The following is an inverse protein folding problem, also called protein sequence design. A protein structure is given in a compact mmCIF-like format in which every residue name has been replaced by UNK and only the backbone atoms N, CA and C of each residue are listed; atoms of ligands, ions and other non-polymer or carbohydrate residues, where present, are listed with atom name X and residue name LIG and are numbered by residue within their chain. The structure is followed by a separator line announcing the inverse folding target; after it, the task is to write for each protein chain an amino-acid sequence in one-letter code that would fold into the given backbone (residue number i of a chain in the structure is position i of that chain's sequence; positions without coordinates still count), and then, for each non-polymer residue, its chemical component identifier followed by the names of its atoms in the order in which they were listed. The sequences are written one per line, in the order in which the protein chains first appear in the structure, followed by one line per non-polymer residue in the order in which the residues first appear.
data_IF_888424963502
#
_entry.id   IF_888424963502
#
_cell.length_a   1.000
_cell.length_b   1.000
_cell.length_c   1.000
_cell.angle_alpha   90.00
_cell.angle_beta   90.00
_cell.angle_gamma   90.00
#
_symmetry.space_group_name_H-M   'P 1'
#
loop_
_entity.id
_entity.type
_entity.pdbx_description
1 polymer ?
#
# COMPACT_ATOMS: atom_id res chain seq x y z
N UNK A 1 18.03 14.56 -5.48
CA UNK A 1 17.91 15.98 -6.24
C UNK A 1 18.86 16.29 -6.69
N UNK A 2 19.05 17.60 -5.02
CA UNK A 2 20.33 18.61 -5.33
C UNK A 2 21.27 17.97 -5.93
N UNK A 3 22.26 16.89 -5.29
CA UNK A 3 23.58 16.30 -5.10
C UNK A 3 23.74 15.54 -6.76
N UNK A 4 22.95 15.47 -7.66
CA UNK A 4 23.23 15.29 -9.07
C UNK A 4 21.96 15.96 -9.96
N UNK A 5 22.35 17.20 -9.65
CA UNK A 5 21.39 18.10 -9.90
C UNK A 5 20.59 17.33 -11.26
N UNK A 6 19.26 17.12 -10.36
CA UNK A 6 18.15 16.18 -11.42
C UNK A 6 17.16 17.33 -11.09
N UNK A 7 16.85 18.78 -10.71
CA UNK A 7 15.76 19.33 -11.06
C UNK A 7 16.18 20.26 -12.39
N UNK A 8 17.72 20.38 -12.89
CA UNK A 8 17.84 20.95 -13.96
C UNK A 8 17.01 20.08 -15.35
N UNK A 9 16.85 19.04 -14.93
CA UNK A 9 16.24 18.74 -15.87
C UNK A 9 14.74 17.72 -15.99
N UNK A 10 14.23 18.49 -15.05
CA UNK A 10 12.69 17.66 -14.06
C UNK A 10 11.71 19.14 -14.93
N UNK A 11 10.64 18.92 -14.96
CA UNK A 11 9.46 19.24 -15.84
C UNK A 11 8.39 18.87 -14.68
N UNK A 12 8.26 19.90 -13.35
CA UNK A 12 7.02 19.71 -12.09
C UNK A 12 5.90 20.06 -13.10
N UNK A 13 4.92 19.83 -12.48
CA UNK A 13 3.53 20.15 -12.52
C UNK A 13 3.24 20.17 -14.49
N UNK A 14 3.72 18.54 -14.82
CA UNK A 14 3.52 18.42 -15.96
C UNK A 14 3.08 17.45 -16.58
N UNK A 15 2.15 17.32 -16.77
CA UNK A 15 1.53 15.22 -17.29
C UNK A 15 1.94 14.96 -18.37
N UNK A 16 2.07 13.89 -18.68
CA UNK A 16 2.40 13.20 -19.96
C UNK A 16 0.82 13.14 -21.01
N UNK A 17 0.55 13.38 -22.18
CA UNK A 17 -0.96 13.25 -22.66
C UNK A 17 -0.98 12.56 -24.01
N UNK A 18 0.50 12.34 -24.45
CA UNK A 18 0.54 11.64 -25.86
C UNK A 18 2.11 10.93 -26.02
N UNK A 19 2.48 9.57 -26.45
CA UNK A 19 3.39 9.49 -26.63
C UNK A 19 3.32 8.57 -28.07
N UNK A 20 3.87 9.36 -28.96
CA UNK A 20 3.66 8.68 -30.49
C UNK A 20 5.03 8.72 -31.47
N UNK A 21 5.62 7.48 -31.54
CA UNK A 21 6.67 7.43 -32.74
C UNK A 21 6.88 7.94 -33.89
N UNK A 22 7.73 8.57 -34.37
CA UNK A 22 7.88 9.25 -35.31
C UNK A 22 9.04 8.11 -36.19
N UNK A 23 8.56 7.80 -36.98
CA UNK A 23 9.29 7.00 -38.23
C UNK A 23 10.43 8.07 -39.13
N UNK A 24 10.26 9.24 -39.29
CA UNK A 24 11.01 9.89 -39.92
C UNK A 24 12.21 10.22 -39.25
N UNK A 25 12.16 10.05 -38.01
CA UNK A 25 13.24 10.75 -37.04
C UNK A 25 13.61 9.90 -36.32
N UNK A 26 13.15 8.68 -35.96
CA UNK A 26 13.55 7.31 -35.09
C UNK A 26 13.04 7.86 -33.56
N UNK A 27 12.23 8.38 -33.30
CA UNK A 27 11.74 9.37 -31.99
C UNK A 27 10.75 9.08 -31.74
N UNK A 28 10.54 9.54 -30.37
CA UNK A 28 9.21 9.38 -29.41
C UNK A 28 8.64 11.08 -29.68
N UNK A 29 7.56 11.65 -30.12
CA UNK A 29 6.99 12.47 -29.83
C UNK A 29 6.23 12.32 -28.73
N UNK A 30 6.79 13.61 -27.79
CA UNK A 30 6.15 13.68 -26.30
C UNK A 30 5.26 14.85 -26.03
N UNK A 31 3.59 14.41 -25.50
CA UNK A 31 2.84 15.94 -25.86
C UNK A 31 2.48 16.28 -23.96
N UNK A 32 2.48 17.62 -23.77
CA UNK A 32 1.85 17.72 -22.20
C UNK A 32 0.84 18.26 -21.79
N UNK A 33 0.35 18.45 -21.29
CA UNK A 33 -1.04 19.34 -20.95
C UNK A 33 -0.87 20.88 -20.61
N UNK A 34 0.05 21.06 -20.79
CA UNK A 34 0.35 22.30 -20.93
C UNK A 34 1.26 22.75 -22.00
N UNK A 35 1.12 21.64 -23.14
CA UNK A 35 1.32 22.32 -24.72
C UNK A 35 2.58 22.10 -24.87
N UNK A 36 3.43 21.70 -24.18
CA UNK A 36 5.02 21.75 -24.34
C UNK A 36 4.61 20.13 -25.54
N UNK A 37 5.59 20.31 -26.62
CA UNK A 37 6.03 19.11 -27.46
C UNK A 37 7.67 18.92 -27.31
N UNK A 38 7.94 17.80 -27.44
CA UNK A 38 9.80 17.44 -27.39
C UNK A 38 9.79 15.96 -27.76
N UNK A 39 10.62 15.56 -28.20
CA UNK A 39 11.42 14.50 -28.77
C UNK A 39 12.31 13.95 -28.06
N UNK A 40 12.01 12.81 -28.06
CA UNK A 40 13.31 11.50 -27.51
C UNK A 40 13.82 9.98 -28.16
N UNK A 41 14.54 9.42 -28.25
CA UNK A 41 15.33 8.24 -28.57
C UNK A 41 14.65 7.37 -27.88
N UNK A 42 14.29 7.20 -26.65
CA UNK A 42 14.62 6.46 -25.47
C UNK A 42 12.96 7.13 -24.49
N UNK A 43 12.29 6.12 -24.38
CA UNK A 43 11.35 6.52 -22.85
C UNK A 43 11.46 5.56 -21.77
N UNK A 44 11.47 6.45 -21.21
CA UNK A 44 11.48 5.63 -19.46
C UNK A 44 10.50 5.66 -19.09
N UNK A 45 9.40 4.36 -18.99
CA UNK A 45 8.11 4.94 -17.83
C UNK A 45 8.09 4.24 -16.48
N UNK A 46 8.61 5.87 -15.34
CA UNK A 46 8.46 5.31 -13.68
C UNK A 46 7.14 5.74 -13.33
N UNK A 47 6.25 5.29 -13.59
CA UNK A 47 4.82 6.06 -12.74
C UNK A 47 4.50 4.96 -11.76
N UNK A 48 4.61 3.96 -11.64
CA UNK A 48 4.16 2.53 -10.77
C UNK A 48 2.92 2.72 -10.85
N UNK A 49 2.48 1.31 -10.27
CA UNK A 49 0.78 1.32 -10.09
C UNK A 49 0.39 2.01 -8.62
N UNK A 50 0.94 2.97 -8.23
CA UNK A 50 0.07 3.76 -6.93
C UNK A 50 0.29 4.80 -7.21
N UNK A 51 -0.47 5.39 -8.66
CA UNK A 51 -0.73 6.83 -8.95
C UNK A 51 -2.18 7.41 -8.61
N UNK A 52 -2.95 6.68 -9.80
CA UNK A 52 -5.04 6.71 -9.71
C UNK A 52 -5.15 6.38 -8.47
N UNK A 53 -6.07 7.15 -7.99
CA UNK A 53 -6.84 6.56 -6.74
C UNK A 53 -8.19 5.61 -7.15
N UNK A 54 -7.90 4.50 -6.78
CA UNK A 54 -9.63 4.12 -6.61
C UNK A 54 -10.33 4.43 -5.78
N UNK A 55 -11.74 5.06 -6.03
CA UNK A 55 -13.02 5.58 -4.89
C UNK A 55 -13.85 3.90 -5.16
N UNK A 56 -13.86 3.50 -4.00
CA UNK A 56 -15.22 2.42 -3.93
C UNK A 56 -16.69 2.49 -4.62
N UNK A 57 -17.15 1.46 -5.62
CA UNK A 57 -18.15 1.75 -6.21
C UNK A 57 -19.29 1.22 -5.67
N UNK A 58 -19.61 2.38 -4.08
CA UNK A 58 -20.45 2.74 -3.12
C UNK A 58 -21.85 3.31 -3.68
N UNK A 59 -22.87 2.53 -3.57
CA UNK A 59 -24.10 3.36 -3.99
C UNK A 59 -23.98 4.51 -3.04
N UNK A 60 -24.48 5.57 -3.88
CA UNK A 60 -24.68 6.80 -3.34
C UNK A 60 -23.65 7.95 -3.33
N UNK A 61 -22.32 7.54 -3.00
CA UNK A 61 -20.71 8.03 -3.08
C UNK A 61 -20.56 9.69 -3.21
N UNK A 62 -21.72 10.29 -4.36
CA UNK A 62 -21.77 11.46 -4.59
C UNK A 62 -23.20 12.24 -3.69
N UNK A 63 -23.33 11.69 -2.80
CA UNK A 63 -25.06 12.57 -2.23
C UNK A 63 -24.34 12.67 -0.95
N UNK A 64 -22.54 12.80 -0.36
CA UNK A 64 -22.62 12.98 0.87
C UNK A 64 -22.18 14.47 0.75
N UNK A 65 -23.07 15.55 1.65
CA UNK A 65 -22.90 16.80 1.80
C UNK A 65 -21.64 17.08 2.48
N UNK A 66 -21.12 15.85 3.49
CA UNK A 66 -19.97 16.53 4.03
C UNK A 66 -19.06 16.74 3.40
N UNK A 67 -17.58 16.95 3.81
CA UNK A 67 -16.48 16.82 3.14
C UNK A 67 -16.00 15.34 2.93
N UNK A 68 -15.22 15.11 1.70
CA UNK A 68 -15.03 13.80 1.31
C UNK A 68 -13.59 13.89 0.32
N UNK A 69 -12.36 12.89 0.57
CA UNK A 69 -11.29 12.89 -0.15
C UNK A 69 -10.76 11.44 -0.10
N UNK A 70 -9.79 11.14 -1.08
CA UNK A 70 -8.57 10.26 -1.00
C UNK A 70 -7.34 10.22 -0.30
N UNK A 71 -7.29 9.31 0.22
CA UNK A 71 -6.14 9.22 0.81
C UNK A 71 -4.76 9.59 0.77
N UNK A 72 -4.30 9.49 -0.64
CA UNK A 72 -3.70 10.09 -1.44
C UNK A 72 -3.66 11.72 -1.89
N UNK A 73 -4.31 11.95 -1.84
CA UNK A 73 -5.04 13.45 -1.89
C UNK A 73 -5.52 14.68 -0.91
N UNK A 74 -4.68 14.10 0.01
CA UNK A 74 -4.84 14.66 1.23
C UNK A 74 -5.09 15.81 1.90
N UNK A 75 -6.33 16.74 1.88
CA UNK A 75 -6.77 18.04 1.99
C UNK A 75 -6.33 18.54 3.54
N UNK A 76 -4.73 19.33 3.66
CA UNK A 76 -4.52 20.12 4.44
C UNK A 76 -4.85 21.55 4.81
N UNK A 77 -6.01 21.87 3.93
CA UNK A 77 -6.78 22.71 4.02
C UNK A 77 -8.05 22.79 4.77
N UNK A 78 -8.82 21.47 4.42
CA UNK A 78 -9.57 20.69 5.54
C UNK A 78 -9.07 20.12 7.14
N UNK A 79 -8.37 19.38 6.95
CA UNK A 79 -7.89 18.93 8.28
C UNK A 79 -6.82 19.44 8.90
N UNK A 80 -6.12 20.39 8.80
CA UNK A 80 -4.97 21.40 9.26
C UNK A 80 -3.75 19.93 9.18
N UNK A 81 -2.66 20.62 9.95
CA UNK A 81 -1.70 19.59 9.72
C UNK A 81 -0.64 20.45 8.70
N UNK A 82 0.38 19.64 8.26
CA UNK A 82 1.15 19.41 7.26
C UNK A 82 1.38 17.92 6.84
N UNK A 83 2.39 18.18 5.72
CA UNK A 83 3.54 16.63 5.00
C UNK A 83 4.49 16.21 6.16
N UNK A 84 4.65 17.28 7.79
CA UNK A 84 5.85 16.76 8.14
C UNK A 84 5.48 16.87 9.69
N UNK A 85 3.92 16.88 9.56
CA UNK A 85 3.09 16.07 10.90
C UNK A 85 2.63 17.33 12.14
N UNK A 86 2.41 18.44 11.35
CA UNK A 86 1.88 18.70 12.15
C UNK A 86 0.02 18.44 12.75
N UNK A 87 -0.25 19.11 13.55
CA UNK A 87 -1.45 18.34 14.06
C UNK A 87 -2.52 18.88 12.90
N UNK A 88 -3.47 18.14 13.12
CA UNK A 88 -4.59 17.97 12.35
C UNK A 88 -6.28 18.48 13.08
N UNK A 89 -5.78 19.75 13.55
CA UNK A 89 -6.61 20.72 14.65
C UNK A 89 -8.14 20.99 14.17
N UNK A 90 -8.10 21.04 12.29
CA UNK A 90 -9.58 21.39 11.58
C UNK A 90 -10.46 19.81 11.89
N UNK A 91 -9.81 18.95 12.44
CA UNK A 91 -10.84 17.43 12.90
C UNK A 91 -10.91 17.63 14.49
N UNK A 92 -10.75 18.68 15.33
CA UNK A 92 -10.86 18.52 16.52
C UNK A 92 -12.58 18.11 17.06
N UNK A 93 -12.92 18.98 16.31
CA UNK A 93 -14.61 18.64 16.63
C UNK A 93 -15.39 18.24 15.22
N UNK A 94 -15.27 17.39 14.41
CA UNK A 94 -15.23 16.56 13.61
C UNK A 94 -15.75 14.85 13.70
N UNK A 95 -16.57 14.20 13.42
CA UNK A 95 -17.04 13.00 13.25
C UNK A 95 -16.62 12.34 11.87
N UNK A 96 -15.45 11.50 11.59
CA UNK A 96 -14.93 11.21 10.91
C UNK A 96 -14.86 9.77 10.53
N UNK A 97 -15.02 9.33 9.49
CA UNK A 97 -15.12 8.17 8.71
C UNK A 97 -14.00 7.96 7.87
N UNK A 98 -13.57 7.24 7.95
CA UNK A 98 -11.93 6.30 7.27
C UNK A 98 -12.87 4.94 7.09
N UNK A 99 -12.86 4.95 5.30
CA UNK A 99 -13.30 3.32 4.30
C UNK A 99 -11.55 2.62 4.47
N UNK A 100 -11.82 1.41 4.87
CA UNK A 100 -10.51 0.54 4.84
C UNK A 100 -9.81 0.52 5.55
N UNK A 101 -9.22 -1.41 5.86
CA UNK A 101 -7.83 -1.08 6.85
C UNK A 101 -7.30 -1.51 6.08
N UNK A 102 -6.52 -1.38 4.95
CA UNK A 102 -5.57 -1.60 4.32
C UNK A 102 -4.20 -1.05 4.59
N UNK A 103 -2.87 -1.22 4.10
CA UNK A 103 -1.52 -0.59 4.52
C UNK A 103 -1.94 1.16 4.91
N UNK A 104 -2.45 2.07 3.96
CA UNK A 104 -2.81 3.53 4.21
C UNK A 104 -3.10 3.63 5.48
N UNK A 105 -4.65 3.20 5.68
CA UNK A 105 -5.63 2.90 6.60
C UNK A 105 -4.53 2.76 7.98
N UNK A 106 -3.73 1.72 7.76
CA UNK A 106 -3.10 1.42 8.86
C UNK A 106 -2.13 2.60 9.69
N UNK A 107 -1.51 3.73 8.17
CA UNK A 107 -0.52 4.54 9.05
C UNK A 107 -1.34 5.82 9.16
N UNK A 108 -3.12 5.84 8.71
CA UNK A 108 -3.81 7.23 9.17
C UNK A 108 -4.47 7.49 10.18
N UNK A 109 -4.81 5.87 10.80
CA UNK A 109 -5.30 5.77 11.75
C UNK A 109 -5.59 6.17 13.31
N UNK A 110 -3.58 5.82 13.93
CA UNK A 110 -3.19 6.66 14.71
C UNK A 110 -3.23 7.85 14.74
N UNK A 111 -3.12 8.43 13.55
CA UNK A 111 -2.86 9.90 13.72
C UNK A 111 -4.60 10.05 13.59
N UNK A 112 -5.36 10.07 12.88
CA UNK A 112 -6.80 10.67 13.52
C UNK A 112 -7.60 10.02 14.53
N UNK A 113 -7.50 9.12 14.94
CA UNK A 113 -7.78 8.81 16.65
C UNK A 113 -7.24 9.97 17.68
N UNK A 114 -5.73 10.37 17.51
CA UNK A 114 -5.93 11.64 18.42
C UNK A 114 -6.22 12.94 17.82
N UNK A 115 -6.62 13.19 16.68
CA UNK A 115 -7.19 14.61 16.00
C UNK A 115 -8.35 14.81 16.31
N UNK A 116 -9.33 14.05 15.60
CA UNK A 116 -10.97 13.93 15.67
C UNK A 116 -11.45 13.72 16.84
N UNK A 117 -12.78 14.22 16.68
CA UNK A 117 -13.64 14.11 18.03
C UNK A 117 -14.55 12.83 17.88
N UNK A 118 -14.44 12.13 16.88
CA UNK A 118 -15.14 10.60 16.90
C UNK A 118 -14.49 10.26 15.36
N UNK A 119 -13.76 8.59 15.59
CA UNK A 119 -13.79 8.20 14.21
C UNK A 119 -14.09 6.89 13.92
N UNK A 120 -14.48 6.89 12.89
CA UNK A 120 -15.27 5.56 13.00
C UNK A 120 -14.43 4.72 11.31
N UNK A 121 -14.28 3.74 11.89
CA UNK A 121 -13.19 2.84 10.98
C UNK A 121 -13.99 1.88 10.33
N UNK A 122 -14.01 1.91 9.05
CA UNK A 122 -15.20 0.73 8.40
C UNK A 122 -13.99 -0.23 7.69
N UNK A 123 -14.40 -1.45 8.23
CA UNK A 123 -13.65 -2.46 8.08
C UNK A 123 -14.72 -3.31 7.05
N UNK A 124 -14.53 -4.10 6.06
CA UNK A 124 -14.58 -5.13 5.58
C UNK A 124 -13.86 -6.33 5.62
N UNK A 125 -12.78 -6.19 5.77
CA UNK A 125 -11.61 -7.53 6.21
C UNK A 125 -10.96 -6.59 6.79
N UNK A 126 -10.04 -7.40 8.27
CA UNK A 126 -8.91 -6.97 8.93
C UNK A 126 -7.83 -7.22 8.28
N UNK A 127 -6.71 -6.10 8.53
CA UNK A 127 -5.37 -6.71 7.89
C UNK A 127 -4.66 -7.45 8.93
N UNK A 128 -3.73 -8.24 8.81
CA UNK A 128 -2.81 -8.55 10.20
C UNK A 128 -1.57 -7.66 10.11
N UNK A 129 -1.55 -7.18 11.37
CA UNK A 129 -0.87 -5.98 11.51
C UNK A 129 -0.02 -6.60 12.99
N UNK A 130 1.35 -7.08 12.62
CA UNK A 130 2.59 -7.24 12.87
C UNK A 130 3.83 -5.64 13.93
N UNK A 131 4.29 -6.07 14.68
CA UNK A 131 4.88 -5.38 15.29
C UNK A 131 6.47 -4.54 13.95
N UNK A 132 6.00 -3.23 14.26
CA UNK A 132 7.55 -2.74 12.86
C UNK A 132 8.99 -2.69 13.99
N UNK A 133 8.63 -1.89 14.96
CA UNK A 133 9.93 -2.02 16.18
C UNK A 133 10.50 -0.73 15.30
N UNK A 134 9.61 0.50 14.87
CA UNK A 134 10.69 1.30 14.52
C UNK A 134 11.72 2.27 15.61
N UNK A 135 13.13 2.22 14.72
CA UNK A 135 13.82 3.01 15.90
C UNK A 135 14.51 4.03 14.70
N UNK A 136 15.54 4.67 15.62
CA UNK A 136 16.08 5.57 14.80
C UNK A 136 17.43 5.05 14.17
N UNK A 137 18.08 5.01 12.83
CA UNK A 137 18.95 4.35 12.35
C UNK A 137 20.00 4.45 13.27
N UNK A 138 20.45 3.62 13.57
CA UNK A 138 21.91 3.92 14.03
C UNK A 138 23.14 4.41 13.51
N UNK A 139 23.79 5.74 13.25
CA UNK A 139 24.99 5.80 12.33
C UNK A 139 26.40 5.02 12.48
N UNK A 140 26.71 4.34 13.35
CA UNK A 140 27.96 3.30 13.18
C UNK A 140 27.44 2.18 12.34
N UNK A 141 26.23 2.03 13.00
CA UNK A 141 25.87 0.24 12.08
C UNK A 141 25.55 1.34 10.59
N UNK A 142 25.13 1.79 10.29
CA UNK A 142 25.16 2.46 8.81
C UNK A 142 26.01 2.88 7.83
N UNK A 143 27.24 3.46 9.02
CA UNK A 143 28.52 3.52 8.02
C UNK A 143 29.60 2.22 8.34
N UNK A 144 29.21 1.09 9.01
CA UNK A 144 29.28 -0.08 8.97
C UNK A 144 29.02 -0.69 7.74
N UNK A 145 27.79 -0.66 7.55
CA UNK A 145 27.06 -1.34 5.94
C UNK A 145 27.23 -0.87 5.00
N UNK A 146 27.50 0.68 4.79
CA UNK A 146 27.37 1.22 3.54
C UNK A 146 28.70 1.69 2.88
N UNK A 147 29.31 0.37 2.68
CA UNK A 147 30.45 0.33 1.97
C UNK A 147 29.66 0.23 0.11
N UNK A 148 31.07 0.69 -0.29
CA UNK A 148 30.84 0.59 -1.91
C UNK A 148 29.74 -0.66 -2.30
N UNK A 149 28.55 0.02 -3.23
CA UNK A 149 27.73 -1.23 -3.94
C UNK A 149 26.88 -1.43 -2.58
N UNK A 150 26.52 -1.09 -1.37
CA UNK A 150 25.73 -2.04 -0.24
C UNK A 150 24.34 -1.98 -0.93
N UNK A 151 23.82 -1.14 -1.70
CA UNK A 151 21.93 -1.36 -1.88
C UNK A 151 22.01 -2.60 -2.72
N UNK A 152 23.05 -2.67 -3.64
CA UNK A 152 23.16 -4.06 -4.11
C UNK A 152 22.69 -5.15 -3.76
N UNK A 153 23.96 -5.19 -2.71
CA UNK A 153 24.06 -6.71 -1.92
C UNK A 153 23.09 -6.75 -1.02
N UNK A 154 22.20 -5.54 -0.38
CA UNK A 154 21.30 -5.39 0.48
C UNK A 154 19.38 -6.17 -0.14
N UNK A 155 19.97 -5.73 -1.60
CA UNK A 155 18.22 -6.24 -2.55
C UNK A 155 18.74 -7.73 -2.71
N UNK A 156 19.97 -8.02 -3.30
CA UNK A 156 20.59 -9.37 -3.54
C UNK A 156 20.25 -10.40 -2.41
N UNK A 157 20.27 -9.75 -1.00
CA UNK A 157 20.21 -10.49 0.20
C UNK A 157 18.69 -10.50 0.56
N UNK A 158 18.24 -9.54 0.40
CA UNK A 158 16.24 -9.76 0.66
C UNK A 158 15.96 -10.60 -0.25
N UNK A 159 16.14 -10.60 -1.64
CA UNK A 159 15.69 -11.28 -2.37
C UNK A 159 15.86 -12.57 -2.36
N UNK A 160 17.27 -13.20 -1.76
CA UNK A 160 17.47 -14.42 -1.75
C UNK A 160 16.88 -15.31 -0.51
N UNK A 161 16.83 -14.35 0.70
CA UNK A 161 15.71 -14.77 1.61
C UNK A 161 14.49 -15.23 1.18
N UNK A 162 13.71 -14.30 0.87
CA UNK A 162 12.32 -14.42 0.05
C UNK A 162 11.99 -15.24 -1.18
N UNK A 163 13.30 -15.75 -1.98
CA UNK A 163 13.15 -17.11 -2.62
C UNK A 163 13.40 -18.09 -2.15
N UNK A 164 13.59 -18.48 -0.92
CA UNK A 164 13.87 -19.75 0.12
C UNK A 164 15.61 -19.82 0.05
N UNK A 165 17.04 -19.34 -0.51
CA UNK A 165 18.02 -19.24 -0.65
C UNK A 165 18.23 -19.90 1.11
N UNK A 166 18.62 -20.77 1.26
CA UNK A 166 19.11 -21.13 2.85
C UNK A 166 20.36 -21.15 3.13
N UNK A 167 20.87 -20.48 2.21
CA UNK A 167 22.66 -20.15 2.67
C UNK A 167 23.05 -19.07 2.95
N UNK A 168 22.39 -17.80 2.75
CA UNK A 168 22.18 -16.49 3.17
C UNK A 168 21.72 -15.95 4.37
N UNK A 169 22.53 -15.17 5.13
CA UNK A 169 22.44 -14.93 6.29
C UNK A 169 21.38 -13.62 6.12
N UNK A 170 20.37 -13.74 7.01
CA UNK A 170 19.16 -12.38 6.83
C UNK A 170 19.61 -10.92 7.60
N UNK A 171 20.30 -10.21 6.27
CA UNK A 171 20.51 -9.12 6.68
C UNK A 171 19.37 -8.25 6.82
N UNK A 172 18.32 -8.53 6.72
CA UNK A 172 16.93 -7.22 7.19
C UNK A 172 16.80 -7.34 8.40
N UNK A 173 16.34 -8.80 9.16
CA UNK A 173 15.98 -9.37 10.38
C UNK A 173 14.73 -8.71 10.89
N UNK A 174 14.03 -8.27 10.03
CA UNK A 174 12.38 -7.75 10.51
C UNK A 174 11.29 -8.63 10.15
N UNK A 175 10.42 -7.88 10.16
CA UNK A 175 8.96 -8.51 10.11
C UNK A 175 8.94 -9.12 8.65
N UNK A 176 9.21 -8.59 7.19
CA UNK A 176 9.42 -8.73 6.16
C UNK A 176 10.02 -9.88 5.78
N UNK A 177 10.85 -10.78 6.36
CA UNK A 177 11.75 -11.89 6.47
C UNK A 177 11.54 -13.01 7.38
N UNK A 178 10.86 -12.50 8.76
CA UNK A 178 10.75 -13.77 9.62
C UNK A 178 9.50 -14.57 9.11
N UNK A 179 8.67 -14.67 8.13
CA UNK A 179 8.10 -16.02 8.17
C UNK A 179 9.66 -17.10 7.14
N UNK A 180 9.91 -16.28 5.99
CA UNK A 180 11.09 -17.37 5.48
C UNK A 180 12.48 -17.58 6.73
N UNK A 181 12.81 -16.81 7.35
CA UNK A 181 13.53 -17.73 8.96
C UNK A 181 12.75 -18.95 9.28
N UNK A 182 11.24 -18.66 9.69
CA UNK A 182 10.89 -19.86 10.42
C UNK A 182 10.75 -21.35 9.49
N UNK A 183 10.29 -21.03 8.03
CA UNK A 183 9.90 -22.09 7.27
C UNK A 183 11.89 -22.64 6.88
N UNK A 184 12.91 -21.64 6.73
CA UNK A 184 13.97 -21.85 6.76
C UNK A 184 14.23 -22.95 7.69
N UNK A 185 13.84 -22.49 8.94
CA UNK A 185 14.10 -23.27 10.46
C UNK A 185 13.99 -24.41 10.56
N UNK A 186 12.68 -24.75 10.13
CA UNK A 186 11.79 -26.18 10.32
C UNK A 186 12.05 -26.78 9.08
N UNK A 187 12.92 -26.80 7.86
CA UNK A 187 12.97 -27.08 6.67
C UNK A 187 14.82 -27.94 6.79
N UNK A 188 15.73 -27.00 7.80
CA UNK A 188 16.46 -27.15 8.05
C UNK A 188 16.82 -28.43 9.31
N UNK A 189 15.64 -27.69 10.19
CA UNK A 189 15.82 -29.39 11.30
C UNK A 189 15.51 -30.56 10.71
N UNK A 190 14.60 -30.66 9.85
CA UNK A 190 14.58 -31.57 9.00
C UNK A 190 15.23 -32.98 8.86
N UNK A 191 15.62 -34.49 8.79
CA UNK A 191 16.36 -35.16 8.50
C UNK A 191 16.41 -35.31 6.84
N UNK A 192 17.45 -35.66 6.16
CA UNK A 192 17.94 -35.41 4.53
C UNK A 192 16.53 -36.25 4.11
N UNK A 193 16.34 -37.50 4.21
CA UNK A 193 15.02 -38.17 3.88
C UNK A 193 13.33 -37.89 3.57
N UNK A 194 13.79 -36.86 5.04
CA UNK A 194 12.36 -35.89 4.70
C UNK A 194 12.44 -34.66 4.33
N UNK A 195 13.77 -34.46 3.48
CA UNK A 195 13.14 -33.24 2.66
C UNK A 195 12.57 -33.36 1.54
N UNK A 196 11.83 -33.85 1.22
CA UNK A 196 10.53 -33.69 0.37
C UNK A 196 9.22 -32.46 0.09
N UNK A 197 8.94 -32.22 -1.25
CA UNK A 197 8.41 -31.39 -1.53
C UNK A 197 7.05 -30.88 -0.72
N UNK A 198 6.31 -32.29 -0.64
CA UNK A 198 5.29 -32.19 0.58
C UNK A 198 5.45 -31.80 2.35
N UNK A 199 6.91 -32.19 2.56
CA UNK A 199 7.33 -31.74 4.07
C UNK A 199 7.78 -29.96 3.75
N UNK A 200 7.97 -29.73 3.11
CA UNK A 200 8.45 -28.12 2.70
C UNK A 200 7.25 -27.42 2.66
N UNK A 201 5.77 -27.96 1.99
CA UNK A 201 4.96 -27.09 2.07
C UNK A 201 4.12 -27.14 3.46
N UNK A 202 4.35 -28.38 4.09
CA UNK A 202 3.65 -28.41 5.86
C UNK A 202 4.79 -27.17 6.35
N UNK A 203 5.92 -27.29 6.37
CA UNK A 203 6.48 -26.52 6.86
C UNK A 203 6.44 -25.12 6.70
N UNK A 204 5.98 -24.78 5.58
CA UNK A 204 5.64 -23.41 5.13
C UNK A 204 3.98 -23.31 6.22
N UNK A 205 3.20 -23.80 5.41
CA UNK A 205 1.89 -24.09 6.03
C UNK A 205 1.84 -23.34 7.86
N UNK A 206 2.69 -24.47 8.63
CA UNK A 206 2.91 -24.41 10.27
C UNK A 206 3.52 -23.42 10.56
N UNK A 207 4.54 -22.81 9.80
CA UNK A 207 5.15 -21.47 9.84
C UNK A 207 4.12 -20.31 10.30
N UNK A 208 3.65 -20.30 9.09
CA UNK A 208 2.54 -19.05 8.67
C UNK A 208 1.16 -19.21 9.60
N UNK A 209 0.83 -20.61 9.84
CA UNK A 209 -0.07 -20.36 11.00
C UNK A 209 0.75 -20.35 12.28
N UNK A 210 1.87 -20.22 12.83
CA UNK A 210 2.53 -19.82 13.94
C UNK A 210 2.50 -18.56 13.83
N UNK A 211 3.22 -18.15 12.76
CA UNK A 211 2.92 -16.72 12.84
C UNK A 211 1.79 -15.67 13.28
N UNK A 212 0.75 -16.13 12.03
CA UNK A 212 -0.47 -15.94 12.21
C UNK A 212 -1.24 -15.76 13.72
N UNK A 213 -1.23 -16.90 14.61
CA UNK A 213 -1.34 -17.13 15.94
C UNK A 213 -0.61 -15.83 17.14
N UNK A 214 0.39 -15.63 16.44
CA UNK A 214 1.11 -14.84 17.09
C UNK A 214 0.58 -13.29 16.82
N UNK A 215 0.25 -13.06 15.82
CA UNK A 215 -0.35 -11.80 15.51
C UNK A 215 -1.85 -11.44 15.88
N UNK A 216 -2.94 -12.79 16.13
CA UNK A 216 -4.06 -12.71 16.82
C UNK A 216 -3.42 -12.41 18.44
N UNK A 217 -2.83 -13.09 18.71
CA UNK A 217 -2.30 -12.79 20.64
C UNK A 217 -2.42 -11.19 20.34
N UNK A 218 -1.00 -10.76 19.63
CA UNK A 218 -1.07 -9.18 19.78
C UNK A 218 -2.38 -8.46 19.91
N UNK A 219 -3.22 -8.65 19.27
CA UNK A 219 -4.54 -7.98 19.25
C UNK A 219 -5.09 -8.42 20.37
N UNK A 220 -5.19 -9.53 20.82
CA UNK A 220 -5.41 -9.66 22.18
C UNK A 220 -4.88 -9.07 23.40
N UNK A 221 -3.47 -8.90 23.34
CA UNK A 221 -2.66 -8.07 24.35
C UNK A 221 -3.04 -6.59 24.48
N UNK A 222 -3.27 -6.05 23.26
CA UNK A 222 -3.48 -4.87 22.90
C UNK A 222 -4.49 -4.29 23.19
N UNK A 223 -5.71 -4.19 22.28
CA UNK A 223 -7.03 -4.19 22.72
C UNK A 223 -8.00 -4.44 23.66
N UNK A 224 -8.34 -3.28 24.23
CA UNK A 224 -8.97 -3.42 25.48
C UNK A 224 -10.07 -4.21 25.38
N UNK A 225 -11.10 -3.44 24.40
CA UNK A 225 -12.51 -3.96 24.33
C UNK A 225 -12.23 -5.52 23.12
N UNK A 226 -12.85 -6.32 23.93
CA UNK A 226 -12.67 -7.80 23.15
C UNK A 226 -13.97 -7.93 21.94
N UNK A 227 -14.62 -7.60 22.24
CA UNK A 227 -15.84 -7.84 20.67
C UNK A 227 -14.45 -6.77 20.04
N UNK A 228 -14.05 -5.50 20.05
CA UNK A 228 -13.37 -4.91 19.00
C UNK A 228 -11.69 -5.73 18.55
N UNK A 229 -11.21 -6.23 19.03
CA UNK A 229 -10.28 -7.25 19.75
C UNK A 229 -10.21 -8.42 18.38
N UNK A 230 -11.36 -9.26 18.94
CA UNK A 230 -11.72 -10.34 18.00
C UNK A 230 -12.15 -9.71 16.50
N UNK A 231 -13.10 -8.91 16.06
CA UNK A 231 -13.13 -8.07 14.87
C UNK A 231 -11.85 -8.07 14.07
N UNK A 232 -10.60 -7.35 14.76
CA UNK A 232 -9.44 -6.99 14.22
C UNK A 232 -8.45 -8.39 13.84
N UNK A 233 -8.97 -9.46 14.29
CA UNK A 233 -8.20 -10.68 13.86
C UNK A 233 -8.06 -10.94 12.47
N UNK A 234 -7.02 -11.04 11.78
CA UNK A 234 -7.11 -11.76 10.28
C UNK A 234 -7.43 -13.60 10.64
N UNK A 235 -7.73 -13.86 9.77
CA UNK A 235 -8.33 -15.13 9.92
C UNK A 235 -7.87 -15.88 8.47
N UNK A 236 -6.52 -15.40 7.91
CA UNK A 236 -6.14 -15.70 6.52
C UNK A 236 -4.68 -15.93 6.81
N UNK A 237 -3.82 -16.48 5.51
CA UNK A 237 -2.38 -16.70 5.42
C UNK A 237 -1.75 -14.97 5.83
N UNK A 238 -0.45 -14.86 6.23
CA UNK A 238 -0.32 -13.81 6.14
C UNK A 238 0.11 -12.91 4.86
N UNK A 239 0.71 -13.73 3.57
CA UNK A 239 1.08 -13.05 2.71
C UNK A 239 0.30 -13.00 1.51
N UNK A 240 -1.14 -13.61 2.03
CA UNK A 240 -2.74 -13.47 0.92
C UNK A 240 -2.76 -11.82 0.83
N UNK A 241 -2.80 -11.28 1.71
CA UNK A 241 -3.11 -9.78 1.34
C UNK A 241 -1.31 -9.09 2.19
N UNK A 242 -1.60 -7.70 1.68
CA UNK A 242 -0.34 -7.21 2.09
C UNK A 242 0.08 -7.49 3.49
N UNK A 243 1.02 -7.53 4.22
CA UNK A 243 1.31 -7.54 5.71
C UNK A 243 1.52 -5.94 6.06
N UNK A 244 0.64 -5.98 7.46
CA UNK A 244 1.22 -4.62 7.39
C UNK A 244 1.99 -4.64 8.74
N UNK A 245 2.83 -3.78 8.99
CA UNK A 245 4.07 -3.57 10.57
C UNK A 245 3.49 -2.04 10.91
N UNK A 246 2.84 -2.21 12.45
CA UNK A 246 2.90 -0.84 12.73
C UNK A 246 2.57 -1.25 14.12
N UNK A 247 3.52 -0.01 14.56
CA UNK A 247 3.81 0.15 16.29
C UNK A 247 2.15 0.73 17.16
N UNK A 248 1.67 0.94 16.56
CA UNK A 248 0.38 1.97 17.32
C UNK A 248 -1.37 2.00 16.61
N UNK A 249 -0.98 1.26 15.74
CA UNK A 249 -2.53 1.00 14.93
C UNK A 249 -3.29 0.42 16.00
N UNK A 250 -2.86 -1.13 16.67
CA UNK A 250 -3.94 -1.21 17.37
C UNK A 250 -4.24 -0.99 18.35
N UNK A 251 -3.63 0.06 19.28
CA UNK A 251 -3.67 1.03 20.43
C UNK A 251 -4.32 2.17 20.27
N UNK A 252 -4.92 2.53 18.95
CA UNK A 252 -5.80 3.81 18.36
C UNK A 252 -7.30 2.88 18.52
N UNK A 253 -7.36 1.85 19.21
CA UNK A 253 -8.83 1.46 19.32
C UNK A 253 -9.07 1.66 20.59
N UNK A 254 -8.13 1.97 21.24
CA UNK A 254 -8.24 1.88 22.80
C UNK A 254 -8.51 3.71 23.37
N UNK A 255 -8.29 4.49 22.56
CA UNK A 255 -8.44 5.62 22.55
C UNK A 255 -9.84 6.08 22.47
N UNK A 256 -9.93 7.23 23.06
CA UNK A 256 -11.54 7.39 23.28
C UNK A 256 -12.44 8.48 21.91
N UNK A 257 -13.50 7.71 21.59
CA UNK A 257 -14.05 8.26 20.59
C UNK A 257 -13.65 7.51 19.00
N UNK A 258 -13.14 6.23 19.02
CA UNK A 258 -12.22 5.35 18.15
C UNK A 258 -12.95 4.06 17.93
N UNK A 259 -14.11 3.92 16.84
CA UNK A 259 -14.43 2.91 17.06
C UNK A 259 -14.35 2.14 15.56
N UNK A 260 -14.64 0.83 15.95
CA UNK A 260 -14.27 0.03 14.42
C UNK A 260 -15.86 -0.40 14.25
N UNK A 261 -16.01 -0.19 13.03
CA UNK A 261 -16.96 -0.49 11.93
C UNK A 261 -17.12 -1.76 11.55
N UNK A 262 -17.13 -2.96 12.09
CA UNK A 262 -16.77 -4.64 11.18
C UNK A 262 -18.39 -4.37 9.83
N UNK A 263 -18.16 -4.72 8.73
CA UNK A 263 -18.92 -4.88 8.10
C UNK A 263 -19.10 -6.53 7.87
N UNK A 264 -18.68 -7.20 8.26
CA UNK A 264 -18.80 -8.73 8.20
C UNK A 264 -18.69 -9.38 6.57
N UNK A 265 -17.42 -8.18 6.29
CA UNK A 265 -16.70 -8.79 4.77
C UNK A 265 -18.06 -8.40 3.53
N UNK A 266 -19.11 -7.36 3.94
CA UNK A 266 -20.19 -7.10 3.23
C UNK A 266 -19.73 -5.90 2.51
N UNK A 267 -19.13 -5.01 3.29
CA UNK A 267 -18.81 -3.91 3.01
C UNK A 267 -19.76 -2.68 3.36
N UNK A 268 -19.49 -1.74 2.99
CA UNK A 268 -20.28 -0.12 3.48
C UNK A 268 -21.51 -0.33 1.98
N UNK A 269 -22.83 -0.66 2.88
CA UNK A 269 -23.94 -0.28 2.23
C UNK A 269 -24.24 0.94 1.19
N UNK A 270 -24.21 1.73 1.43
CA UNK A 270 -24.24 3.13 0.68
C UNK A 270 -24.02 3.89 1.57
N UNK A 271 -23.49 5.35 0.93
CA UNK A 271 -23.01 6.79 1.28
C UNK A 271 -24.71 7.37 1.51
N UNK A 272 -25.08 8.21 2.27
CA UNK A 272 -25.98 9.04 2.09
C UNK A 272 -25.62 10.67 2.28
N UNK A 273 -26.83 11.77 1.85
CA UNK A 273 -26.13 13.22 2.40
C UNK A 273 -25.41 13.28 3.64
N UNK A 274 -25.67 12.49 4.76
CA UNK A 274 -25.55 12.85 6.21
C UNK A 274 -24.46 11.88 6.68
N UNK A 275 -23.90 10.68 6.51
CA UNK A 275 -22.96 9.80 6.15
C UNK A 275 -22.84 8.35 5.65
N UNK A 276 -22.32 7.28 6.37
CA UNK A 276 -22.26 6.47 5.95
C UNK A 276 -23.17 4.98 6.32
N UNK A 277 -23.73 3.98 5.64
CA UNK A 277 -25.03 3.30 5.99
C UNK A 277 -24.23 1.76 6.34
N UNK A 278 -24.43 1.17 7.36
CA UNK A 278 -23.88 -0.49 7.67
C UNK A 278 -24.72 -1.39 8.25
N UNK A 279 -25.45 -2.44 7.46
CA UNK A 279 -26.53 -3.01 8.60
C UNK A 279 -27.74 -2.48 8.77
N UNK A 280 -27.85 -1.64 7.95
CA UNK A 280 -29.10 -0.94 8.07
C UNK A 280 -28.95 0.48 9.02
N UNK A 281 -27.49 0.84 9.64
CA UNK A 281 -27.43 2.04 11.01
C UNK A 281 -26.49 2.87 9.57
N UNK A 282 -27.41 4.05 10.12
CA UNK A 282 -26.58 4.99 9.55
C UNK A 282 -25.50 5.40 10.13
N UNK A 283 -24.45 6.17 10.27
CA UNK A 283 -22.88 6.70 10.98
C UNK A 283 -23.50 8.14 10.10
N UNK A 284 -23.66 9.04 11.14
CA UNK A 284 -23.65 10.38 10.64
C UNK A 284 -22.45 11.35 10.79
N UNK A 285 -21.56 11.77 9.88
CA UNK A 285 -20.00 12.21 9.73
C UNK A 285 -19.93 13.57 9.30
N UNK A 286 -18.82 14.26 9.59
CA UNK A 286 -18.52 15.80 8.98
C UNK A 286 -17.68 15.55 7.74
N UNK A 287 -16.72 14.20 7.84
CA UNK A 287 -15.84 13.84 6.74
C UNK A 287 -16.05 12.62 6.63
N UNK A 288 -15.60 12.13 4.73
CA UNK A 288 -15.30 10.49 4.50
C UNK A 288 -13.89 10.57 4.27
N UNK A 289 -12.99 9.62 4.62
CA UNK A 289 -11.73 9.98 4.10
C UNK A 289 -11.56 8.02 3.15
N UNK A 290 -11.25 8.10 1.76
CA UNK A 290 -11.41 7.02 1.00
C UNK A 290 -9.46 6.09 1.37
N UNK A 291 -9.81 5.31 1.97
CA UNK A 291 -8.38 4.24 2.22
C UNK A 291 -8.89 3.21 1.13
N UNK A 292 -9.10 3.06 0.21
CA UNK A 292 -9.56 2.36 -0.55
C UNK A 292 -8.29 1.86 -1.70
N UNK A 293 -7.60 2.50 -2.17
CA UNK A 293 -6.46 2.06 -2.45
C UNK A 293 -6.30 2.70 -3.99
N UNK A 294 -5.67 2.13 -5.25
CA UNK A 294 -5.52 2.92 -6.67
C UNK A 294 -6.13 1.37 -7.73
N UNK A 295 -5.98 2.18 -8.85
CA UNK A 295 -5.94 1.42 -9.92
C UNK A 295 -5.14 0.51 -10.33
N UNK A 296 -4.38 -0.91 -9.02
CA UNK A 296 -3.20 -1.16 -9.71
C UNK A 296 -3.46 -2.63 -10.59
N UNK A 297 -4.59 -2.88 -11.17
CA UNK A 297 -5.24 -4.50 -11.83
C UNK A 297 -5.98 -3.87 -12.81
N UNK A 298 -5.79 -2.68 -13.70
CA UNK A 298 -6.14 -1.97 -14.81
C UNK A 298 -5.45 -1.62 -15.87
N UNK A 299 -5.89 -1.97 -17.12
CA UNK A 299 -5.04 -1.37 -18.42
C UNK A 299 -4.65 -0.23 -18.29
N UNK A 300 -3.42 -0.26 -18.98
CA UNK A 300 -2.06 0.58 -19.02
C UNK A 300 -3.06 2.00 -19.36
N UNK A 301 -3.26 1.94 -20.42
CA UNK A 301 -4.21 3.27 -21.24
C UNK A 301 -5.18 3.85 -20.19
N UNK A 302 -5.86 3.09 -19.21
CA UNK A 302 -7.03 3.81 -17.76
C UNK A 302 -5.97 3.99 -16.95
N UNK A 303 -4.59 3.92 -16.79
CA UNK A 303 -3.64 3.98 -15.30
C UNK A 303 -2.74 5.43 -15.99
N UNK A 304 -2.35 5.67 -17.12
CA UNK A 304 -1.63 6.11 -17.78
C UNK A 304 -2.37 7.13 -17.88
N UNK A 305 -3.54 7.62 -18.40
CA UNK A 305 -4.35 8.59 -19.16
C UNK A 305 -4.15 8.77 -20.88
N UNK A 306 -3.04 7.84 -21.10
CA UNK A 306 -2.83 8.21 -22.56
C UNK A 306 -2.72 6.69 -23.33
N UNK A 307 -2.65 6.62 -24.14
CA UNK A 307 -1.95 5.44 -25.01
C UNK A 307 -0.64 5.72 -25.29
N UNK A 308 0.21 4.58 -25.07
CA UNK A 308 1.38 4.81 -26.41
C UNK A 308 1.44 3.80 -27.49
N UNK A 309 1.59 5.09 -29.06
CA UNK A 309 1.39 4.86 -30.08
C UNK A 309 3.12 4.62 -30.90
N UNK A 310 2.97 3.24 -31.14
CA UNK A 310 4.49 3.27 -31.52
C UNK A 310 4.46 2.92 -33.15
N UNK A 311 5.13 1.89 -33.62
CA UNK A 311 5.42 1.65 -35.27
C UNK A 311 4.35 1.40 -35.58
N UNK A 312 4.04 2.24 -36.99
CA UNK A 312 2.80 1.70 -37.70
C UNK A 312 1.62 2.42 -37.01
N UNK A 313 1.33 3.03 -36.38
CA UNK A 313 0.62 3.23 -35.25
C UNK A 313 -0.17 2.26 -34.29
N UNK A 314 0.69 1.03 -34.18
CA UNK A 314 0.51 0.24 -32.92
C UNK A 314 0.38 0.82 -31.69
N UNK A 315 -0.98 0.78 -31.20
CA UNK A 315 -1.38 1.41 -29.81
C UNK A 315 -0.67 -0.07 -28.97
N UNK A 316 -0.58 0.42 -27.64
CA UNK A 316 -0.05 -0.47 -26.74
C UNK A 316 -0.68 -1.29 -25.92
N UNK A 317 -2.36 -0.44 -25.88
CA UNK A 317 -3.53 -1.09 -25.37
C UNK A 317 -3.86 -2.54 -25.85
N UNK A 318 -3.71 -2.16 -27.46
CA UNK A 318 -4.46 -3.40 -28.45
C UNK A 318 -3.23 -4.46 -28.45
N UNK A 319 -1.79 -4.07 -28.70
CA UNK A 319 -0.71 -5.23 -28.43
C UNK A 319 -0.89 -5.63 -26.93
N UNK A 320 -1.56 -5.66 -26.13
CA UNK A 320 -1.89 -6.05 -24.58
C UNK A 320 -3.12 -6.29 -24.21
N UNK A 321 -3.60 -6.26 -25.24
CA UNK A 321 -5.27 -6.82 -25.38
C UNK A 321 -5.20 -8.20 -24.67
N UNK A 322 -4.50 -9.66 -25.22
CA UNK A 322 -5.01 -10.53 -24.65
C UNK A 322 -3.66 -10.95 -23.67
N UNK A 323 -3.14 -9.96 -22.39
CA UNK A 323 -2.40 -9.89 -21.99
C UNK A 323 -1.13 -9.33 -21.92
N UNK A 324 -0.40 -8.43 -20.62
CA UNK A 324 1.08 -8.39 -21.06
C UNK A 324 2.22 -9.29 -21.78
N UNK A 325 2.80 -8.58 -22.43
CA UNK A 325 3.84 -8.61 -23.59
C UNK A 325 4.93 -7.68 -23.50
N UNK A 326 6.10 -8.32 -23.27
CA UNK A 326 7.19 -7.60 -22.97
C UNK A 326 8.59 -8.21 -23.26
N UNK A 327 9.29 -7.64 -23.87
CA UNK A 327 10.95 -7.79 -24.59
C UNK A 327 11.92 -8.33 -22.97
N UNK A 328 12.38 -8.89 -23.03
CA UNK A 328 13.41 -9.05 -21.18
C UNK A 328 12.45 -8.42 -20.34
N UNK A 329 11.46 -8.77 -20.23
CA UNK A 329 10.49 -8.27 -19.13
C UNK A 329 10.09 -6.67 -18.73
N UNK A 330 10.73 -6.02 -19.30
CA UNK A 330 10.90 -4.43 -19.57
C UNK A 330 11.08 -3.51 -20.57
N UNK A 331 10.87 -3.92 -22.20
CA UNK A 331 11.05 -4.08 -23.24
C UNK A 331 9.42 -3.88 -24.22
N UNK A 332 8.85 -2.79 -24.61
CA UNK A 332 7.62 -3.05 -25.46
C UNK A 332 8.11 -2.65 -27.20
#
# INVERSE_FOLDING_TARGET
GKQYDLYAGALFHTEVEALEWQEAGSRWLIKTNRGDEFTAQYIGTGTGPLHVPKLPGIAGIEAFKGHSFHTSRWDYNYTGGDPKGAKMDGLANKRVGIIGTGATSVQCVPHLAKACKELYVFQRTPSSIDIRNNAPTDPEWFNEISTEGWQQRWLENFTANQTGDNTVEDLVMDGWTDLSRRVRSKIMSLPPEKMTPANMIAAFEESDFEKMEQIRARVNTIVEDNVTAEKLKAWYRQLCKRPCFHDDYLQAYNEPGTYLVDTDGQGVEKITEKGIVVAGKEYELDCIIYASGFEVGTEYKRRAGYDMVGRDGQKLSEYWADGMRTKHGVHV
#
